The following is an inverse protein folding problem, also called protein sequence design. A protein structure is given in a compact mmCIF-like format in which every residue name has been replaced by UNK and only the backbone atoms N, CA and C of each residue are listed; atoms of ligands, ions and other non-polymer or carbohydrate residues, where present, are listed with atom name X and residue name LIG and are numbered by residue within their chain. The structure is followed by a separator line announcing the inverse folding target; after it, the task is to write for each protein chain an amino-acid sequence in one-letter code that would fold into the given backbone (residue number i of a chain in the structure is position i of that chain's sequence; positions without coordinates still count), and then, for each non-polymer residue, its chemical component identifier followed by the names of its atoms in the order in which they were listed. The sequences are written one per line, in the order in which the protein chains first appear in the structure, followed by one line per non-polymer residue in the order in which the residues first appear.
data_IF_833043611194
#
_entry.id   IF_833043611194
#
_cell.length_a   1.000
_cell.length_b   1.000
_cell.length_c   1.000
_cell.angle_alpha   90.00
_cell.angle_beta   90.00
_cell.angle_gamma   90.00
#
_symmetry.space_group_name_H-M   'P 1'
#
loop_
_entity.id
_entity.type
_entity.pdbx_description
1 polymer ?
#
# COMPACT_ATOMS: atom_id res chain seq x y z
N UNK A 1 1.46 -21.70 20.18
CA UNK A 1 1.04 -20.47 19.42
C UNK A 1 2.79 -20.37 19.02
N UNK A 2 3.24 -20.41 18.11
CA UNK A 2 4.82 -20.87 17.99
C UNK A 2 5.26 -19.13 18.29
N UNK A 3 5.97 -19.35 19.23
CA UNK A 3 7.14 -18.54 19.69
C UNK A 3 8.19 -18.16 19.04
N UNK A 4 8.43 -18.16 17.75
CA UNK A 4 9.23 -17.60 16.92
C UNK A 4 10.25 -16.84 17.48
N UNK A 5 11.60 -17.01 18.34
CA UNK A 5 12.07 -16.30 19.08
C UNK A 5 11.81 -14.95 17.99
N UNK A 6 12.10 -13.61 18.51
CA UNK A 6 12.71 -12.64 17.94
C UNK A 6 13.78 -12.24 17.90
N UNK A 7 14.65 -12.32 16.62
CA UNK A 7 16.13 -12.18 16.37
C UNK A 7 16.17 -10.84 17.28
N UNK A 8 17.57 -10.96 17.55
CA UNK A 8 18.01 -9.79 18.43
C UNK A 8 18.13 -8.54 17.03
N UNK A 9 18.11 -8.65 15.93
CA UNK A 9 17.93 -7.31 14.71
C UNK A 9 16.78 -7.18 14.75
N UNK A 10 15.51 -7.68 15.33
CA UNK A 10 14.09 -7.24 14.89
C UNK A 10 13.87 -5.79 16.49
N UNK A 11 14.57 -7.03 17.68
CA UNK A 11 14.04 -6.32 18.79
C UNK A 11 14.83 -5.06 18.69
N UNK A 12 15.86 -5.13 17.94
CA UNK A 12 16.62 -3.38 17.74
C UNK A 12 15.95 -2.71 17.10
N UNK A 13 15.05 -3.11 16.25
CA UNK A 13 14.75 -2.34 15.23
C UNK A 13 13.39 -1.26 15.53
N UNK A 14 12.84 -2.45 16.55
CA UNK A 14 11.48 -1.80 17.46
C UNK A 14 12.33 -0.67 18.19
N UNK A 15 13.30 -1.43 19.19
CA UNK A 15 13.97 0.12 19.86
C UNK A 15 14.03 1.37 19.55
N UNK A 16 14.98 1.05 18.01
CA UNK A 16 14.84 2.29 17.64
C UNK A 16 13.84 3.18 16.70
N UNK A 17 12.57 2.12 16.67
CA UNK A 17 11.61 3.28 16.04
C UNK A 17 10.55 3.52 17.65
N UNK A 18 10.63 2.93 18.58
CA UNK A 18 9.97 3.33 19.30
C UNK A 18 10.43 4.55 20.23
N UNK A 19 8.74 5.50 19.82
CA UNK A 19 9.24 7.03 20.40
C UNK A 19 7.77 7.55 20.63
N UNK A 20 7.51 8.57 21.28
CA UNK A 20 6.48 9.07 21.48
C UNK A 20 5.57 9.73 20.25
N UNK A 21 6.70 9.46 19.01
CA UNK A 21 6.17 9.85 17.63
C UNK A 21 5.34 8.67 17.19
N UNK A 22 6.21 7.38 16.95
CA UNK A 22 5.82 6.57 16.49
C UNK A 22 5.84 4.74 17.43
N UNK A 23 4.97 3.93 16.82
CA UNK A 23 4.67 3.24 17.74
C UNK A 23 5.18 1.86 16.28
N UNK A 24 6.15 1.01 16.94
CA UNK A 24 6.35 -0.10 16.05
C UNK A 24 5.56 -1.23 15.67
N UNK A 25 5.04 -1.78 14.89
CA UNK A 25 4.25 -2.92 14.48
C UNK A 25 4.62 -3.67 13.98
N UNK A 26 4.69 -4.76 14.15
CA UNK A 26 5.42 -5.80 13.19
C UNK A 26 4.50 -7.15 12.35
N UNK A 27 4.74 -7.22 11.05
CA UNK A 27 3.83 -8.04 9.95
C UNK A 27 4.55 -8.44 9.77
N UNK A 28 4.45 -10.05 9.41
CA UNK A 28 4.67 -11.10 8.25
C UNK A 28 4.74 -10.67 6.53
N UNK A 29 5.23 -10.20 6.27
CA UNK A 29 5.36 -10.09 4.44
C UNK A 29 5.19 -11.34 3.99
N UNK A 30 4.18 -12.25 3.48
CA UNK A 30 4.40 -12.96 2.77
C UNK A 30 5.10 -13.18 1.61
N UNK A 31 5.06 -12.37 0.84
CA UNK A 31 5.91 -12.16 -0.56
C UNK A 31 7.48 -11.77 -0.18
N UNK A 32 7.86 -11.36 0.46
CA UNK A 32 9.22 -11.30 1.13
C UNK A 32 9.59 -12.60 2.14
N UNK A 33 8.70 -13.23 2.53
CA UNK A 33 8.70 -14.29 3.66
C UNK A 33 9.79 -13.51 4.56
N UNK A 34 9.55 -12.58 5.01
CA UNK A 34 10.04 -11.74 6.20
C UNK A 34 8.99 -11.08 7.40
N UNK A 35 9.44 -10.83 8.80
CA UNK A 35 8.88 -9.87 9.39
C UNK A 35 9.45 -8.23 9.02
N UNK A 36 8.58 -7.60 8.94
CA UNK A 36 8.43 -6.38 9.10
C UNK A 36 8.04 -5.16 9.92
N UNK A 37 8.91 -4.42 10.48
CA UNK A 37 8.95 -3.39 11.49
C UNK A 37 8.53 -2.35 10.69
N UNK A 38 7.06 -1.76 10.94
CA UNK A 38 6.13 -0.72 10.58
C UNK A 38 6.39 0.39 11.63
N UNK A 39 6.83 1.88 11.24
CA UNK A 39 6.85 2.79 12.55
C UNK A 39 5.24 3.26 11.91
N UNK A 40 4.71 3.12 13.09
CA UNK A 40 3.33 3.79 12.59
C UNK A 40 2.73 4.94 13.48
N UNK A 41 2.86 6.14 13.14
CA UNK A 41 2.41 7.30 13.80
C UNK A 41 1.54 7.49 14.53
N UNK A 42 1.57 7.91 15.85
CA UNK A 42 0.60 7.64 16.76
C UNK A 42 -0.43 8.84 16.73
N UNK A 43 -0.16 9.92 16.35
CA UNK A 43 -0.80 10.92 16.63
C UNK A 43 -2.23 11.17 15.74
N UNK A 44 -2.06 10.71 14.75
CA UNK A 44 -3.43 10.74 13.75
C UNK A 44 -4.14 9.29 14.06
N UNK A 45 -3.76 8.43 14.33
CA UNK A 45 -4.32 6.99 15.09
C UNK A 45 -5.12 7.69 15.93
N UNK A 46 -4.35 8.20 16.82
CA UNK A 46 -5.49 8.83 18.00
C UNK A 46 -6.32 10.00 17.73
N UNK A 47 -6.30 10.84 16.70
CA UNK A 47 -7.27 11.73 16.34
C UNK A 47 -8.15 11.30 15.23
N UNK A 48 -8.17 10.19 14.65
CA UNK A 48 -9.17 9.74 13.87
C UNK A 48 -10.39 9.54 14.57
N UNK A 49 -11.36 9.44 13.74
CA UNK A 49 -13.10 9.84 14.35
C UNK A 49 -13.43 8.04 14.08
N UNK A 50 -12.70 7.76 12.99
CA UNK A 50 -13.06 6.14 12.58
C UNK A 50 -12.45 5.27 14.20
N UNK A 51 -13.16 4.30 14.97
CA UNK A 51 -12.74 3.47 15.57
C UNK A 51 -11.65 2.35 15.04
N UNK A 52 -11.44 2.31 14.10
CA UNK A 52 -10.28 1.64 12.91
C UNK A 52 -9.59 2.39 11.70
N UNK A 53 -8.47 2.42 11.84
CA UNK A 53 -7.68 3.30 11.03
C UNK A 53 -7.63 2.25 10.15
N UNK A 54 -7.21 2.64 8.22
CA UNK A 54 -7.00 1.51 7.64
C UNK A 54 -5.22 2.39 7.14
N UNK A 55 -3.89 1.50 7.10
CA UNK A 55 -2.65 1.59 7.36
C UNK A 55 -2.31 0.72 6.15
N UNK A 56 -2.40 1.46 4.96
CA UNK A 56 -1.18 1.08 4.18
C UNK A 56 0.38 1.53 3.83
N UNK A 57 0.79 0.94 4.01
CA UNK A 57 2.66 0.25 4.17
C UNK A 57 3.10 0.12 3.26
N UNK A 58 4.33 0.94 2.53
CA UNK A 58 4.89 0.20 1.18
C UNK A 58 6.41 -0.02 1.70
N UNK A 59 7.34 -1.08 1.62
CA UNK A 59 8.07 -1.38 1.30
C UNK A 59 9.35 -1.98 0.31
N UNK A 60 10.76 -2.13 -0.01
CA UNK A 60 11.03 -2.34 -0.97
C UNK A 60 11.41 -3.76 -0.58
N UNK A 61 11.55 -4.66 -1.73
CA UNK A 61 11.95 -6.23 -1.44
C UNK A 61 13.35 -6.09 -2.59
N UNK A 62 14.43 -6.01 -1.63
CA UNK A 62 15.68 -6.12 -1.73
C UNK A 62 16.09 -7.87 -2.94
N UNK A 63 15.30 -8.16 -2.59
CA UNK A 63 15.72 -9.75 -3.82
C UNK A 63 15.08 -9.62 -4.98
N UNK A 64 14.19 -9.07 -5.35
CA UNK A 64 13.19 -8.93 -7.12
C UNK A 64 13.78 -6.90 -7.18
N UNK A 65 14.05 -6.53 -6.26
CA UNK A 65 13.99 -5.31 -6.92
C UNK A 65 12.44 -4.67 -6.77
N UNK A 66 11.46 -4.72 -6.75
CA UNK A 66 10.08 -4.76 -6.38
C UNK A 66 9.46 -4.14 -5.35
N UNK A 67 8.53 -3.43 -5.20
CA UNK A 67 7.69 -3.06 -4.28
C UNK A 67 6.44 -3.74 -3.78
N UNK A 68 6.14 -4.18 -2.24
CA UNK A 68 5.25 -4.72 -1.52
C UNK A 68 4.74 -4.07 -0.64
N UNK A 69 3.09 -4.10 -0.95
CA UNK A 69 2.42 -3.24 0.28
C UNK A 69 1.68 -4.10 1.54
N UNK A 70 1.57 -3.64 2.78
CA UNK A 70 1.23 -4.58 3.54
C UNK A 70 -0.51 -3.64 3.95
N UNK A 71 -1.56 -3.89 3.81
CA UNK A 71 -2.69 -3.35 3.70
C UNK A 71 -3.36 -3.84 5.33
N UNK A 72 -3.12 -3.29 6.43
CA UNK A 72 -4.07 -3.77 7.67
C UNK A 72 -4.62 -2.48 8.32
N UNK A 73 -5.09 -2.84 9.47
CA UNK A 73 -6.51 -1.99 10.05
C UNK A 73 -5.82 -1.62 11.35
N UNK A 74 -6.13 -0.72 12.03
CA UNK A 74 -5.49 -0.91 13.65
C UNK A 74 -6.51 0.03 14.54
N UNK A 75 -6.80 -0.33 15.36
CA UNK A 75 -7.24 0.31 16.60
C UNK A 75 -7.02 1.51 17.59
N UNK A 76 -7.36 2.19 18.34
CA UNK A 76 -6.70 3.62 19.03
C UNK A 76 -5.52 2.82 19.87
N UNK A 77 -5.44 1.68 20.63
CA UNK A 77 -4.88 1.11 21.54
C UNK A 77 -3.26 -0.03 20.45
N UNK A 78 -3.48 0.47 19.00
CA UNK A 78 -2.58 0.20 18.31
C UNK A 78 -2.59 -1.33 18.11
N UNK A 79 -3.45 -2.04 18.43
CA UNK A 79 -4.10 -3.56 17.89
C UNK A 79 -4.12 -3.68 16.89
N UNK A 80 -3.86 -4.74 16.37
CA UNK A 80 -3.92 -5.10 14.69
C UNK A 80 -5.10 -5.59 14.44
N UNK A 81 -6.29 -5.31 13.93
CA UNK A 81 -7.55 -5.86 13.66
C UNK A 81 -7.33 -6.49 12.27
N UNK A 82 -7.79 -7.72 11.84
CA UNK A 82 -7.81 -8.48 10.32
C UNK A 82 -6.64 -7.70 9.86
N UNK A 83 -5.57 -8.54 9.59
CA UNK A 83 -4.33 -8.40 8.43
C UNK A 83 -5.22 -8.69 7.53
N UNK A 84 -6.19 -7.93 6.39
CA UNK A 84 -6.15 -8.51 5.32
C UNK A 84 -5.49 -7.73 3.83
N UNK A 85 -4.77 -8.51 3.71
CA UNK A 85 -4.18 -8.33 2.44
C UNK A 85 -2.39 -7.89 2.43
N UNK A 86 -1.87 -8.15 1.67
CA UNK A 86 -0.40 -8.51 1.28
C UNK A 86 -0.71 -8.75 -0.29
N UNK A 87 -0.96 -7.25 -1.13
CA UNK A 87 -0.73 -7.00 -2.28
C UNK A 87 0.15 -6.87 -3.22
N UNK A 88 0.35 -6.69 -4.78
CA UNK A 88 0.92 -6.31 -5.24
C UNK A 88 1.13 -4.80 -5.42
N UNK A 89 2.38 -4.01 -5.35
CA UNK A 89 2.16 -2.50 -5.77
C UNK A 89 2.76 -2.84 -7.31
N UNK A 90 1.82 -1.84 -7.84
CA UNK A 90 2.20 -1.27 -9.52
C UNK A 90 2.57 0.03 -9.23
N UNK A 91 3.92 0.32 -9.24
CA UNK A 91 4.68 1.47 -9.07
C UNK A 91 5.36 2.18 -10.28
N UNK A 92 4.15 2.92 -11.17
CA UNK A 92 4.40 3.74 -12.32
C UNK A 92 6.38 3.87 -12.04
N UNK A 93 7.28 3.75 -12.11
CA UNK A 93 8.42 4.64 -12.51
C UNK A 93 8.54 4.90 -13.36
N UNK A 94 8.84 6.69 -12.93
CA UNK A 94 8.54 7.74 -14.19
C UNK A 94 10.31 7.49 -14.64
N UNK A 95 9.88 7.02 -16.30
CA UNK A 95 11.54 6.52 -16.89
C UNK A 95 12.12 7.91 -17.19
N UNK A 96 12.80 8.42 -16.41
CA UNK A 96 14.31 9.02 -16.89
C UNK A 96 15.01 8.53 -17.53
N UNK A 97 15.05 8.58 -18.93
CA UNK A 97 16.56 8.47 -19.60
C UNK A 97 16.80 6.86 -19.66
N UNK A 98 16.69 6.74 -21.06
CA UNK A 98 17.89 5.79 -21.74
C UNK A 98 16.94 4.38 -21.77
N UNK A 99 16.02 3.99 -21.36
CA UNK A 99 14.35 2.76 -21.21
C UNK A 99 13.94 2.85 -22.70
N UNK A 100 14.23 3.84 -23.63
CA UNK A 100 13.14 3.78 -25.06
C UNK A 100 13.16 2.52 -25.69
N UNK A 101 13.86 1.58 -25.23
CA UNK A 101 14.12 -0.10 -25.64
C UNK A 101 13.46 -1.29 -24.99
N UNK A 102 13.09 -1.16 -24.22
CA UNK A 102 12.14 -2.26 -22.62
C UNK A 102 10.65 -1.93 -22.90
N UNK A 103 10.11 -1.07 -23.07
CA UNK A 103 8.86 -0.62 -22.95
C UNK A 103 8.22 -0.61 -24.07
N UNK A 104 8.22 -1.35 -25.06
CA UNK A 104 7.46 -1.89 -26.72
C UNK A 104 7.39 -2.97 -26.18
N UNK A 105 7.28 -4.13 -25.54
CA UNK A 105 7.46 -5.38 -25.59
C UNK A 105 6.32 -6.08 -24.64
N UNK A 106 5.21 -5.15 -23.72
CA UNK A 106 4.28 -5.77 -23.08
C UNK A 106 3.15 -5.17 -22.91
N UNK A 107 2.72 -4.43 -23.56
CA UNK A 107 1.21 -4.09 -23.84
C UNK A 107 0.24 -4.91 -23.72
N UNK A 108 0.75 -6.34 -24.19
CA UNK A 108 -0.51 -7.49 -23.84
C UNK A 108 -0.78 -7.37 -22.43
N UNK A 109 -0.16 -7.44 -21.82
CA UNK A 109 -0.41 -8.03 -20.39
C UNK A 109 -0.75 -6.77 -19.50
N UNK A 110 -1.50 -5.99 -19.98
CA UNK A 110 -1.07 -4.88 -19.06
C UNK A 110 -3.18 -4.52 -19.52
N UNK A 111 -4.20 -4.59 -18.63
CA UNK A 111 -5.42 -3.91 -18.43
C UNK A 111 -5.53 -2.73 -17.64
N UNK A 112 -6.14 -1.59 -18.46
CA UNK A 112 -6.14 -0.05 -17.38
C UNK A 112 -7.74 -0.13 -17.13
N UNK A 113 -7.51 0.12 -15.98
CA UNK A 113 -8.93 0.21 -15.14
C UNK A 113 -9.15 1.77 -14.79
N UNK A 114 -10.10 2.81 -15.12
CA UNK A 114 -10.43 3.77 -14.75
C UNK A 114 -10.96 4.09 -13.40
N UNK A 115 -10.70 4.96 -12.66
CA UNK A 115 -11.40 5.10 -11.14
C UNK A 115 -11.17 6.81 -11.23
N UNK A 116 -12.31 6.91 -10.51
CA UNK A 116 -11.34 8.57 -9.87
C UNK A 116 -11.11 8.43 -8.13
N UNK A 117 -9.84 9.39 -8.62
CA UNK A 117 -9.26 9.62 -7.28
C UNK A 117 -9.68 10.45 -6.38
N UNK A 118 -10.29 10.31 -5.06
CA UNK A 118 -11.07 11.31 -4.23
C UNK A 118 -10.09 12.68 -3.79
N UNK A 119 -8.78 12.61 -4.49
CA UNK A 119 -8.09 13.60 -3.78
C UNK A 119 -7.44 14.28 -4.86
N UNK A 120 -7.27 13.76 -6.36
CA UNK A 120 -7.06 14.41 -7.05
C UNK A 120 -8.39 15.12 -8.11
N UNK A 121 -9.51 14.65 -7.19
CA UNK A 121 -11.01 15.14 -7.68
C UNK A 121 -10.99 14.62 -9.67
N UNK A 122 -10.62 13.40 -9.83
CA UNK A 122 -10.23 13.31 -11.56
C UNK A 122 -9.81 11.38 -11.73
N UNK A 123 -10.09 11.51 -12.88
CA UNK A 123 -10.33 10.26 -13.23
C UNK A 123 -8.69 9.66 -13.67
N UNK A 124 -8.34 8.45 -13.20
CA UNK A 124 -6.99 8.01 -13.64
C UNK A 124 -6.80 6.77 -13.93
N UNK A 125 -5.99 6.26 -14.32
CA UNK A 125 -5.58 5.58 -15.35
C UNK A 125 -4.79 4.01 -14.34
N UNK A 126 -5.23 3.59 -14.01
CA UNK A 126 -4.69 2.18 -13.18
C UNK A 126 -4.32 1.37 -14.01
N UNK A 127 -2.59 1.04 -14.51
CA UNK A 127 -2.21 -0.05 -15.15
C UNK A 127 -2.26 -1.33 -14.23
N UNK A 128 -2.89 -2.19 -14.39
CA UNK A 128 -3.22 -3.60 -13.61
C UNK A 128 -2.44 -4.71 -14.42
N UNK A 129 -1.25 -5.75 -14.26
CA UNK A 129 -1.06 -6.79 -15.09
C UNK A 129 -2.06 -7.59 -14.64
N UNK A 130 -2.31 -8.14 -16.02
CA UNK A 130 -3.54 -9.28 -16.31
C UNK A 130 -3.17 -10.88 -15.02
N UNK A 131 -1.91 -11.26 -15.54
CA UNK A 131 -1.84 -12.20 -15.19
C UNK A 131 -2.02 -12.03 -13.12
N UNK A 132 -1.73 -10.94 -12.81
CA UNK A 132 -1.84 -11.35 -11.43
C UNK A 132 -3.70 -11.43 -10.73
N UNK A 133 -4.48 -10.79 -12.31
CA UNK A 133 -5.59 -11.09 -11.53
C UNK A 133 -5.95 -12.37 -12.15
N UNK A 134 -5.56 -13.13 -13.14
CA UNK A 134 -6.21 -13.86 -13.58
C UNK A 134 -5.56 -15.36 -13.29
N UNK A 135 -4.35 -15.21 -12.27
CA UNK A 135 -3.52 -16.17 -11.66
C UNK A 135 -4.31 -16.28 -9.56
N UNK A 136 -5.06 -15.41 -9.43
CA UNK A 136 -5.39 -15.04 -8.12
C UNK A 136 -6.31 -16.04 -7.91
N UNK A 137 -6.61 -17.05 -6.92
CA UNK A 137 -7.21 -17.38 -6.28
C UNK A 137 -8.57 -17.08 -5.51
N UNK A 138 -8.70 -15.79 -5.09
CA UNK A 138 -9.14 -15.17 -4.60
C UNK A 138 -10.72 -14.50 -5.62
N UNK A 139 -11.91 -14.51 -5.28
CA UNK A 139 -13.09 -13.46 -6.35
C UNK A 139 -12.58 -12.31 -6.82
N UNK A 140 -12.09 -11.98 -5.40
CA UNK A 140 -11.91 -9.95 -5.95
C UNK A 140 -10.39 -9.78 -5.58
N UNK A 141 -9.52 -9.27 -6.41
CA UNK A 141 -7.86 -9.06 -6.07
C UNK A 141 -7.70 -7.82 -5.81
N UNK A 142 -7.32 -7.43 -4.77
CA UNK A 142 -6.83 -6.18 -4.24
C UNK A 142 -5.66 -5.71 -5.00
N UNK A 143 -5.48 -4.71 -5.23
CA UNK A 143 -4.81 -3.91 -6.11
C UNK A 143 -4.15 -2.53 -5.51
N UNK A 144 -3.25 -2.66 -5.34
CA UNK A 144 -2.80 -1.06 -4.79
C UNK A 144 -2.29 -0.18 -6.02
N UNK A 145 -2.61 0.88 -5.60
CA UNK A 145 -2.07 1.63 -6.74
C UNK A 145 -1.47 2.91 -6.15
N UNK A 146 -0.31 3.52 -6.10
CA UNK A 146 0.21 5.07 -6.09
C UNK A 146 0.55 5.72 -7.35
N UNK A 147 -0.23 6.57 -7.07
CA UNK A 147 0.22 7.91 -8.31
C UNK A 147 0.40 9.62 -7.47
N UNK A 148 0.97 10.31 -8.11
CA UNK A 148 1.29 11.58 -7.61
C UNK A 148 0.93 12.90 -8.95
N UNK A 149 0.13 13.65 -8.42
CA UNK A 149 -0.41 14.52 -9.54
C UNK A 149 1.19 15.69 -9.86
N UNK A 150 1.24 16.38 -10.76
CA UNK A 150 2.10 17.49 -10.90
C UNK A 150 1.93 18.66 -10.25
N UNK A 151 0.97 19.13 -9.79
CA UNK A 151 -0.05 19.74 -8.75
C UNK A 151 -0.02 19.47 -7.79
N UNK A 152 -0.03 18.53 -7.47
CA UNK A 152 -0.01 17.62 -5.86
C UNK A 152 1.02 17.00 -5.67
N UNK A 153 1.86 17.02 -4.50
CA UNK A 153 3.16 17.21 -3.95
C UNK A 153 2.80 15.72 -3.48
N UNK A 154 1.56 15.59 -2.78
CA UNK A 154 1.31 14.30 -2.30
C UNK A 154 1.33 12.81 -2.85
N UNK A 155 1.92 12.05 -2.27
CA UNK A 155 1.14 10.70 -3.58
C UNK A 155 0.27 10.46 -2.80
N UNK A 156 -0.79 9.82 -4.02
CA UNK A 156 -1.85 9.02 -3.34
C UNK A 156 -1.88 7.74 -3.76
N UNK A 157 -2.25 7.23 -2.78
CA UNK A 157 -2.62 5.85 -2.74
C UNK A 157 -4.06 5.19 -3.16
N UNK A 158 -4.38 4.29 -3.64
CA UNK A 158 -5.85 3.84 -3.57
C UNK A 158 -5.96 2.27 -3.57
N UNK A 159 -6.61 1.67 -2.92
CA UNK A 159 -6.75 0.32 -3.00
C UNK A 159 -7.92 -0.41 -3.88
N UNK A 160 -8.28 -1.13 -5.40
CA UNK A 160 -8.59 -1.55 -6.07
C UNK A 160 -8.93 -2.89 -5.86
N UNK A 161 -10.44 -3.26 -5.32
CA UNK A 161 -11.02 -5.21 -5.38
C UNK A 161 -11.17 -5.37 -6.47
N UNK A 162 -10.44 -6.13 -7.70
CA UNK A 162 -11.00 -6.12 -8.91
C UNK A 162 -11.34 -8.05 -9.18
N UNK A 163 -12.57 -7.95 -9.35
CA UNK A 163 -12.51 -9.43 -10.22
C UNK A 163 -12.09 -10.03 -11.09
N UNK A 164 -12.30 -10.82 -11.81
CA UNK A 164 -11.77 -11.76 -12.88
C UNK A 164 -12.20 -10.71 -14.58
N UNK A 165 -13.04 -9.97 -14.08
CA UNK A 165 -13.88 -9.42 -15.61
C UNK A 165 -12.91 -7.82 -15.60
N UNK A 166 -12.12 -7.32 -14.41
CA UNK A 166 -12.15 -5.93 -13.89
C UNK A 166 -13.43 -4.95 -13.83
N UNK A 167 -14.65 -5.72 -13.48
CA UNK A 167 -15.95 -5.32 -13.62
C UNK A 167 -16.12 -4.30 -12.30
N UNK A 168 -16.25 -5.38 -10.78
CA UNK A 168 -16.39 -4.57 -10.03
C UNK A 168 -15.13 -3.30 -9.20
N UNK A 169 -15.46 -3.08 -8.72
CA UNK A 169 -14.39 -1.65 -8.76
C UNK A 169 -14.55 -0.90 -7.49
N UNK A 170 -14.72 -1.99 -6.36
CA UNK A 170 -14.66 -1.17 -4.87
C UNK A 170 -13.40 -0.63 -4.54
N UNK A 171 -13.31 0.63 -4.54
CA UNK A 171 -12.38 1.72 -4.36
C UNK A 171 -12.22 1.68 -2.58
N UNK A 172 -10.82 1.55 -1.96
CA UNK A 172 -10.59 2.26 -0.51
C UNK A 172 -9.62 3.47 -1.03
N UNK A 173 -9.69 4.06 0.14
CA UNK A 173 -8.23 4.97 0.39
C UNK A 173 -7.87 4.70 1.67
N UNK A 174 -7.11 4.67 1.50
CA UNK A 174 -6.33 4.39 3.18
C UNK A 174 -6.32 6.00 3.97
N UNK A 175 -6.41 5.45 4.94
CA UNK A 175 -6.06 6.51 6.21
C UNK A 175 -4.81 7.36 6.21
N UNK A 176 -3.83 6.06 6.46
CA UNK A 176 -2.48 6.28 6.57
C UNK A 176 -1.90 5.91 5.03
N UNK A 177 -1.19 6.14 4.54
CA UNK A 177 0.03 5.60 3.73
C UNK A 177 1.13 6.07 4.13
N UNK A 178 1.93 4.86 4.53
CA UNK A 178 3.19 4.80 5.15
C UNK A 178 4.58 4.63 3.62
N UNK A 179 5.22 5.37 2.94
CA UNK A 179 5.97 4.81 1.82
C UNK A 179 7.80 5.08 2.03
N UNK A 180 8.33 3.74 2.15
CA UNK A 180 9.58 3.72 2.49
C UNK A 180 9.65 4.67 3.81
N UNK A 181 9.36 4.68 5.05
CA UNK A 181 9.47 4.97 6.23
C UNK A 181 8.80 6.26 6.64
N UNK A 182 9.20 6.95 5.58
CA UNK A 182 8.00 8.22 5.70
C UNK A 182 6.35 8.52 5.34
N UNK A 183 5.86 8.77 6.93
CA UNK A 183 3.94 8.63 6.87
C UNK A 183 3.81 9.99 6.19
N UNK A 184 2.58 9.91 5.33
CA UNK A 184 1.98 10.33 4.53
C UNK A 184 0.27 10.73 5.10
N UNK A 185 -0.21 11.24 5.44
CA UNK A 185 -1.18 12.05 6.02
C UNK A 185 -1.87 13.03 4.80
N UNK A 186 -3.45 12.45 4.72
CA UNK A 186 -4.74 12.95 3.82
C UNK A 186 -4.65 13.98 4.76
N UNK A 187 -4.30 15.40 4.51
CA UNK A 187 -4.95 16.52 5.61
C UNK A 187 -6.46 16.25 4.15
N UNK A 188 -7.51 16.31 5.00
CA UNK A 188 -9.28 15.95 4.31
C UNK A 188 -9.48 17.20 3.04
N UNK A 189 -9.96 17.10 1.82
CA UNK A 189 -10.97 17.43 1.76
C UNK A 189 -11.39 16.66 0.02
N UNK A 190 -12.53 15.66 0.75
CA UNK A 190 -12.71 15.17 -0.34
C UNK A 190 -13.96 15.82 -0.72
N UNK A 191 -14.13 15.75 -2.29
CA UNK A 191 -14.59 15.87 -3.60
C UNK A 191 -15.60 15.17 -3.47
N UNK A 192 -16.93 15.25 -2.74
CA UNK A 192 -18.16 14.97 -3.32
C UNK A 192 -18.92 15.57 -3.92
N UNK A 193 -19.11 14.89 -5.04
CA UNK A 193 -20.02 15.56 -6.08
C UNK A 193 -21.34 14.46 -6.45
#
# INVERSE_FOLDING_TARGET
MDSEEMTEDLLKKIEKIDSDIFNPIVIHCERCNKKVVIPIPIQPILESEKREVLITYVHKNNKNNDKHCLVFEVDHDFNILLPKAIDVIISTVSSTGNEKKKVEQKTSDLRYVIINCEKCCKNIHVPVPTKIIENSDIPKTPITYIHKEKNNTDPHCVILYLDKDYGDRDTRFPDVLILYLFPYWLKKKYCFT
#
